data_IF_606732473728
#
_entry.id   IF_606732473728
#
_cell.length_a   1.000
_cell.length_b   1.000
_cell.length_c   1.000
_cell.angle_alpha   90.00
_cell.angle_beta   90.00
_cell.angle_gamma   90.00
#
_symmetry.space_group_name_H-M   'P 1'
#
loop_
_entity.id
_entity.type
_entity.pdbx_description
1 polymer ?
#
# COMPACT_ATOMS: atom_id res chain seq x y z
N UNK A 1 -4.40 3.56 -14.90
CA UNK A 1 -3.74 3.39 -13.98
C UNK A 1 -3.50 4.57 -12.59
N UNK A 2 -4.08 4.20 -11.23
CA UNK A 2 -3.89 4.80 -10.29
C UNK A 2 -2.94 4.58 -9.36
N UNK A 3 -2.55 6.16 -8.79
CA UNK A 3 -1.20 6.38 -8.15
C UNK A 3 -1.61 6.57 -6.51
N UNK A 4 -1.61 6.00 -5.52
CA UNK A 4 -2.32 6.13 -4.41
C UNK A 4 -0.46 6.58 -3.43
N UNK A 5 -0.78 7.35 -2.59
CA UNK A 5 0.53 7.90 -1.53
C UNK A 5 0.33 8.09 -0.40
N UNK A 6 0.99 6.90 0.13
CA UNK A 6 1.39 6.92 1.63
C UNK A 6 2.25 7.55 2.22
N UNK A 7 2.31 8.09 3.39
CA UNK A 7 3.31 8.68 4.47
C UNK A 7 3.05 7.81 5.59
N UNK A 8 4.77 7.26 5.42
CA UNK A 8 5.19 6.48 6.51
C UNK A 8 6.48 7.48 7.21
N UNK A 9 5.66 6.89 8.38
CA UNK A 9 6.19 7.71 9.60
C UNK A 9 7.60 6.90 10.42
N UNK A 10 7.70 6.13 10.10
CA UNK A 10 8.62 5.31 11.06
C UNK A 10 9.28 3.24 10.18
N UNK A 11 10.11 3.30 10.28
CA UNK A 11 10.57 1.96 10.04
C UNK A 11 9.94 0.65 10.29
N UNK A 12 8.92 0.56 11.47
CA UNK A 12 7.46 -0.17 11.98
C UNK A 12 6.43 -0.09 10.71
N UNK A 13 6.34 0.96 10.84
CA UNK A 13 5.03 1.31 9.72
C UNK A 13 5.46 0.67 8.79
N UNK A 14 7.18 0.81 8.05
CA UNK A 14 7.14 0.43 6.95
C UNK A 14 7.03 -0.91 6.65
N UNK A 15 7.75 -1.49 7.78
CA UNK A 15 7.70 -3.30 7.36
C UNK A 15 6.06 -3.47 7.89
N UNK A 16 4.93 -2.75 8.69
CA UNK A 16 3.83 -3.79 8.70
C UNK A 16 2.99 -2.96 6.80
N UNK A 17 3.30 -1.97 6.69
CA UNK A 17 2.85 -1.55 5.51
C UNK A 17 3.41 -2.66 4.04
N UNK A 18 4.37 -2.79 4.11
CA UNK A 18 4.90 -4.16 2.94
C UNK A 18 4.51 -5.18 3.30
N UNK A 19 4.26 -5.64 4.44
CA UNK A 19 3.24 -7.10 5.22
C UNK A 19 1.90 -6.84 4.71
N UNK A 20 1.30 -5.56 4.95
CA UNK A 20 0.11 -5.78 4.27
C UNK A 20 0.08 -5.68 2.90
N UNK A 21 0.57 -4.95 2.04
CA UNK A 21 1.12 -5.04 0.60
C UNK A 21 0.39 -6.52 0.01
N UNK A 22 1.72 -7.15 0.43
CA UNK A 22 2.21 -8.58 0.01
C UNK A 22 1.20 -9.18 -0.09
N UNK A 23 0.91 -9.08 1.43
CA UNK A 23 -0.91 -10.24 1.31
C UNK A 23 -1.87 -9.34 0.85
N UNK A 24 -2.15 -8.17 0.41
CA UNK A 24 -2.85 -7.79 -0.75
C UNK A 24 -2.70 -8.01 -2.33
N UNK A 25 -1.65 -8.07 -2.34
CA UNK A 25 -1.40 -8.30 -4.01
C UNK A 25 -1.58 -10.20 -4.21
N UNK A 26 -0.91 -11.10 -3.22
CA UNK A 26 -1.32 -12.01 -2.88
C UNK A 26 -3.08 -12.41 -3.47
N UNK A 27 -3.95 -12.04 -2.72
CA UNK A 27 -5.02 -12.03 -2.63
C UNK A 27 -5.81 -11.45 -4.56
N UNK A 28 -5.26 -9.65 -4.45
CA UNK A 28 -5.24 -9.59 -5.71
C UNK A 28 -4.75 -10.41 -6.50
N UNK A 29 -3.96 -11.02 -7.07
CA UNK A 29 -2.90 -12.21 -7.87
C UNK A 29 -3.93 -13.59 -7.87
N UNK A 30 -4.75 -13.86 -7.06
CA UNK A 30 -5.71 -15.29 -6.88
C UNK A 30 -7.23 -14.48 -8.36
N UNK A 31 -7.46 -13.38 -8.07
CA UNK A 31 -8.32 -12.48 -9.20
C UNK A 31 -7.88 -12.33 -10.05
N UNK A 32 -7.16 -12.38 -10.73
CA UNK A 32 -6.42 -11.97 -12.16
C UNK A 32 -6.21 -10.76 -11.95
N UNK A 33 -6.25 -9.92 -11.02
CA UNK A 33 -5.51 -8.35 -10.68
C UNK A 33 -4.18 -7.66 -11.93
N UNK A 34 -4.95 -7.15 -12.47
CA UNK A 34 -3.83 -6.63 -13.86
C UNK A 34 -2.67 -5.97 -12.85
N UNK A 35 -1.16 -5.68 -13.08
CA UNK A 35 -0.15 -5.15 -12.52
C UNK A 35 -0.59 -4.42 -11.43
N UNK A 36 0.30 -4.40 -10.33
CA UNK A 36 -0.10 -3.67 -8.83
C UNK A 36 1.82 -3.63 -9.24
N UNK A 37 2.17 -2.36 -9.12
CA UNK A 37 3.21 -1.61 -8.53
C UNK A 37 3.56 -0.72 -7.30
N UNK A 38 4.50 -1.32 -6.62
CA UNK A 38 5.01 -0.55 -5.56
C UNK A 38 6.29 -0.10 -5.61
N UNK A 39 7.11 1.69 -5.40
CA UNK A 39 7.93 2.07 -5.18
C UNK A 39 8.11 3.10 -4.13
N UNK A 40 9.20 3.42 -3.59
CA UNK A 40 9.55 4.57 -2.50
C UNK A 40 10.41 5.41 -3.13
N UNK A 41 9.28 6.43 -2.74
CA UNK A 41 10.07 7.72 -2.90
C UNK A 41 10.21 8.56 -1.12
N UNK A 42 11.56 8.57 -1.18
CA UNK A 42 12.35 9.32 -0.17
C UNK A 42 12.62 10.76 -0.62
N UNK A 43 11.47 11.14 -0.21
CA UNK A 43 11.15 13.08 0.43
C UNK A 43 12.35 12.96 0.92
N UNK A 44 13.08 14.40 1.26
CA UNK A 44 13.63 15.35 2.12
C UNK A 44 13.11 14.63 4.09
N UNK A 45 11.86 14.46 3.95
CA UNK A 45 11.43 14.87 5.47
C UNK A 45 10.36 13.46 5.43
N UNK A 46 10.48 12.24 4.89
CA UNK A 46 9.63 11.36 4.88
C UNK A 46 9.92 10.41 4.47
N UNK A 47 9.66 9.32 4.19
CA UNK A 47 9.14 7.33 3.38
C UNK A 47 8.13 8.26 2.84
N UNK A 48 7.54 7.95 1.80
CA UNK A 48 6.62 7.95 0.95
C UNK A 48 6.73 6.40 0.33
N UNK A 49 5.50 5.84 0.55
CA UNK A 49 5.35 4.73 -0.47
C UNK A 49 4.23 5.22 -1.67
N UNK A 50 4.67 4.75 -2.87
CA UNK A 50 3.58 5.25 -3.69
C UNK A 50 3.73 3.93 -4.49
N UNK A 51 1.96 3.26 -4.39
CA UNK A 51 1.57 1.78 -5.31
C UNK A 51 0.63 2.35 -6.50
N UNK A 52 0.74 2.18 -7.41
CA UNK A 52 0.50 1.86 -8.70
C UNK A 52 -0.74 0.82 -8.53
N UNK A 53 -2.10 0.95 -8.93
CA UNK A 53 -3.25 0.03 -9.21
C UNK A 53 -3.02 -0.09 -10.92
N UNK A 54 -3.71 -0.94 -11.18
CA UNK A 54 -4.46 -1.31 -12.60
C UNK A 54 -5.87 -0.34 -12.19
N UNK A 55 -6.93 -0.57 -11.58
CA UNK A 55 -7.60 -0.14 -11.82
C UNK A 55 -8.33 0.62 -10.02
N UNK A 56 -9.15 1.36 -10.18
CA UNK A 56 -9.32 2.55 -9.18
C UNK A 56 -10.52 1.21 -8.00
N UNK A 57 -10.82 0.19 -7.85
CA UNK A 57 -11.48 -0.37 -7.19
C UNK A 57 -10.38 -1.05 -6.21
N UNK A 58 -9.41 -1.71 -7.14
CA UNK A 58 -8.05 -2.22 -6.05
C UNK A 58 -7.68 -1.19 -5.44
N UNK A 59 -6.87 0.35 -6.00
CA UNK A 59 -6.65 1.22 -4.92
C UNK A 59 -7.66 1.83 -3.96
N UNK A 60 -8.84 1.62 -3.78
CA UNK A 60 -10.16 2.07 -2.83
C UNK A 60 -9.94 1.01 -2.06
N UNK A 61 -9.65 -0.49 -2.57
CA UNK A 61 -10.08 -1.61 -1.62
C UNK A 61 -8.32 -1.66 -0.86
N UNK A 62 -7.17 -1.43 -1.25
CA UNK A 62 -6.33 -1.44 -1.14
C UNK A 62 -6.28 -0.23 0.26
N UNK A 63 -6.36 0.43 -0.40
CA UNK A 63 -6.44 2.17 0.49
C UNK A 63 -7.27 1.70 1.81
N UNK A 64 -8.23 1.04 1.93
CA UNK A 64 -9.34 1.03 3.19
C UNK A 64 -9.18 -0.01 3.95
N UNK A 65 -8.20 -1.10 3.65
CA UNK A 65 -7.88 -1.97 3.67
C UNK A 65 -6.07 -1.75 4.93
N UNK A 66 -5.35 -0.96 4.32
CA UNK A 66 -4.75 -0.03 5.16
C UNK A 66 -4.82 0.44 5.98
N UNK A 67 -5.80 1.45 5.99
CA UNK A 67 -6.09 2.15 6.87
C UNK A 67 -6.94 1.98 7.90
N UNK A 68 -7.24 0.52 8.17
CA UNK A 68 -8.29 -0.36 9.01
C UNK A 68 -7.03 -0.82 9.66
N UNK A 69 -5.65 -1.43 8.89
CA UNK A 69 -5.10 -2.57 9.69
C UNK A 69 -4.14 -1.40 10.21
N UNK A 70 -3.67 -0.24 9.94
CA UNK A 70 -3.10 0.90 10.63
C UNK A 70 -3.78 1.25 11.94
N UNK A 71 -4.84 1.41 11.87
CA UNK A 71 -5.71 1.67 13.25
C UNK A 71 -5.49 0.11 14.14
N UNK A 72 -5.74 -0.83 13.61
CA UNK A 72 -5.69 -2.20 14.65
C UNK A 72 -3.93 -1.87 15.08
N UNK A 73 -3.01 -1.82 14.23
CA UNK A 73 -1.92 -1.38 14.88
C UNK A 73 -1.46 -0.46 15.26
N UNK A 74 -2.10 0.51 15.57
CA UNK A 74 -1.93 1.67 16.51
C UNK A 74 -0.56 2.92 16.29
N UNK A 75 -0.78 2.45 14.20
CA UNK A 75 -0.01 3.67 13.81
C UNK A 75 -0.90 4.68 13.41
#
# INVERSE_FOLDING_TARGET
MISLQFDIASASEQDAFFGAFFKFVEAASLQDADSISIHSDTKETGMVKVVNFADQSLADQFETYWQQRRRWLGL
#
